data_IF_755023926576
#
_entry.id   IF_755023926576
#
_cell.length_a   1.000
_cell.length_b   1.000
_cell.length_c   1.000
_cell.angle_alpha   90.00
_cell.angle_beta   90.00
_cell.angle_gamma   90.00
#
_symmetry.space_group_name_H-M   'P 1'
#
loop_
_entity.id
_entity.type
_entity.pdbx_description
1 polymer ?
#
# COMPACT_ATOMS: atom_id res chain seq x y z
N UNK A 1 -5.64 -22.20 14.58
CA UNK A 1 -5.68 -20.98 13.86
C UNK A 1 -5.42 -19.94 13.94
N UNK A 2 -4.67 -19.23 12.80
CA UNK A 2 -3.81 -18.00 12.81
C UNK A 2 -5.92 -16.80 13.03
N UNK A 3 -5.57 -16.26 14.26
CA UNK A 3 -7.40 -15.12 14.12
C UNK A 3 -6.72 -14.14 13.31
N UNK A 4 -7.96 -13.36 12.57
CA UNK A 4 -8.14 -11.71 11.30
C UNK A 4 -8.60 -11.31 11.86
N UNK A 5 -8.01 -9.88 12.05
CA UNK A 5 -9.04 -8.84 11.89
C UNK A 5 -8.80 -8.26 10.80
N UNK A 6 -9.87 -7.94 9.86
CA UNK A 6 -10.01 -7.11 8.25
C UNK A 6 -10.48 -6.06 8.94
N UNK A 7 -9.75 -4.95 8.44
CA UNK A 7 -9.91 -3.34 8.51
C UNK A 7 -10.07 -3.25 7.32
N UNK A 8 -11.26 -2.35 7.58
CA UNK A 8 -12.06 -1.40 5.76
C UNK A 8 -12.00 -0.22 6.51
N UNK A 9 -11.84 0.97 5.56
CA UNK A 9 -11.43 2.48 5.85
C UNK A 9 -12.64 2.62 5.35
N UNK A 10 -13.74 3.30 5.93
CA UNK A 10 -14.76 4.16 5.39
C UNK A 10 -13.87 5.40 5.18
N UNK A 11 -14.63 6.60 4.76
CA UNK A 11 -14.32 7.73 4.39
C UNK A 11 -15.32 8.25 3.50
N UNK A 12 -16.61 8.60 3.53
CA UNK A 12 -17.64 9.33 2.50
C UNK A 12 -18.25 8.21 1.77
N UNK A 13 -17.87 7.12 1.48
CA UNK A 13 -17.73 5.97 0.78
C UNK A 13 -19.11 5.14 0.92
N UNK A 14 -19.91 5.03 1.89
CA UNK A 14 -20.38 3.80 2.35
C UNK A 14 -21.31 2.74 1.43
N UNK A 15 -21.85 3.42 0.14
CA UNK A 15 -22.41 2.33 -0.65
C UNK A 15 -21.06 1.56 -1.24
N UNK A 16 -20.06 1.73 -1.23
CA UNK A 16 -19.13 0.84 -1.82
C UNK A 16 -18.22 0.04 -0.72
N UNK A 17 -18.56 0.55 0.57
CA UNK A 17 -18.42 -0.10 2.03
C UNK A 17 -19.68 -0.75 2.32
N UNK A 18 -20.66 -0.98 1.57
CA UNK A 18 -21.09 -2.17 1.93
C UNK A 18 -21.11 -3.12 1.15
N UNK A 19 -21.28 -3.24 0.12
CA UNK A 19 -20.82 -4.14 -0.90
C UNK A 19 -19.35 -4.90 -0.86
N UNK A 20 -18.60 -3.91 -0.08
CA UNK A 20 -16.99 -4.63 0.66
C UNK A 20 -17.40 -5.70 1.74
N UNK A 21 -17.86 -4.71 2.33
CA UNK A 21 -19.04 -5.97 4.05
C UNK A 21 -18.98 -7.16 3.61
N UNK A 22 -20.14 -6.88 2.31
CA UNK A 22 -21.11 -8.30 1.72
C UNK A 22 -20.62 -9.11 1.27
N UNK A 23 -19.13 -9.06 0.76
CA UNK A 23 -18.23 -10.14 0.17
C UNK A 23 -17.55 -10.61 1.27
N UNK A 24 -17.00 -9.39 1.77
CA UNK A 24 -16.27 -10.01 3.02
C UNK A 24 -16.57 -10.47 4.32
N UNK A 25 -18.52 -10.74 4.58
CA UNK A 25 -19.21 -11.75 5.59
C UNK A 25 -18.90 -13.06 5.37
N UNK A 26 -19.00 -13.86 4.03
CA UNK A 26 -19.28 -14.57 3.23
C UNK A 26 -17.88 -15.18 2.91
N UNK A 27 -16.44 -15.06 3.76
CA UNK A 27 -15.40 -15.51 3.44
C UNK A 27 -15.24 -16.98 3.84
N UNK A 28 -14.31 -17.95 3.76
CA UNK A 28 -14.13 -19.94 4.03
C UNK A 28 -13.68 -19.62 4.88
N UNK A 29 -12.98 -18.94 5.05
CA UNK A 29 -11.79 -19.14 6.69
C UNK A 29 -12.91 -18.52 7.82
N UNK A 30 -12.73 -19.21 8.61
CA UNK A 30 -13.74 -19.05 10.09
C UNK A 30 -13.07 -17.88 10.95
N UNK A 31 -11.63 -18.49 11.55
CA UNK A 31 -11.50 -17.50 12.52
C UNK A 31 -10.97 -15.39 12.32
N UNK A 32 -12.27 -15.22 12.01
CA UNK A 32 -12.09 -13.70 11.90
C UNK A 32 -13.12 -12.71 12.62
N UNK A 33 -12.44 -11.50 12.44
CA UNK A 33 -13.55 -10.70 12.52
C UNK A 33 -13.46 -9.47 11.76
N UNK A 34 -13.83 -8.15 11.58
CA UNK A 34 -14.12 -7.05 10.53
C UNK A 34 -14.54 -5.85 11.65
N UNK A 35 -13.13 -5.07 11.43
CA UNK A 35 -13.58 -3.43 12.14
C UNK A 35 -13.05 -2.63 10.79
N UNK A 36 -14.80 -2.24 10.62
CA UNK A 36 -14.52 -0.44 10.17
C UNK A 36 -14.59 0.28 10.86
N UNK A 37 -13.26 1.03 10.09
CA UNK A 37 -13.09 2.21 10.89
C UNK A 37 -13.89 3.53 9.97
N UNK A 38 -14.42 4.26 10.44
CA UNK A 38 -15.19 5.67 10.05
C UNK A 38 -14.05 6.67 10.06
N UNK A 39 -14.18 7.35 9.14
CA UNK A 39 -11.97 8.10 8.85
C UNK A 39 -12.87 9.89 9.16
N UNK A 40 -13.87 9.57 10.15
CA UNK A 40 -14.43 11.03 9.91
C UNK A 40 -15.17 11.51 8.78
N UNK A 41 -16.09 10.70 8.36
CA UNK A 41 -17.20 10.88 7.47
C UNK A 41 -18.31 11.75 8.31
N UNK A 42 -18.50 12.80 6.98
CA UNK A 42 -19.90 13.73 7.19
C UNK A 42 -20.95 13.35 6.40
N UNK A 43 -21.20 12.44 5.93
CA UNK A 43 -22.17 11.71 5.06
C UNK A 43 -23.33 11.36 5.90
N UNK A 44 -23.96 10.34 5.21
CA UNK A 44 -24.94 9.12 6.13
C UNK A 44 -24.13 7.90 6.81
N UNK A 45 -22.60 7.85 6.30
CA UNK A 45 -21.68 6.91 6.73
C UNK A 45 -22.06 6.08 7.96
N UNK A 46 -22.02 6.92 8.86
CA UNK A 46 -21.58 6.71 10.14
C UNK A 46 -22.96 5.67 10.91
N UNK A 47 -24.37 6.67 10.55
CA UNK A 47 -25.82 6.09 10.65
C UNK A 47 -26.06 4.60 10.28
N UNK A 48 -25.76 4.22 8.68
CA UNK A 48 -25.71 3.20 8.36
C UNK A 48 -24.67 2.63 8.60
N UNK A 49 -23.59 2.26 8.85
CA UNK A 49 -22.20 1.58 9.29
C UNK A 49 -22.68 1.02 10.80
N UNK A 50 -23.38 2.05 12.05
CA UNK A 50 -23.76 1.46 13.15
C UNK A 50 -24.92 0.56 12.77
N UNK A 51 -25.56 0.14 11.43
CA UNK A 51 -26.63 -0.71 11.37
C UNK A 51 -26.05 -1.52 11.21
N UNK A 52 -25.37 -1.57 10.08
CA UNK A 52 -24.58 -2.89 9.67
C UNK A 52 -23.42 -4.05 10.89
N UNK A 53 -23.24 -2.40 11.69
CA UNK A 53 -22.59 -3.30 12.98
C UNK A 53 -23.76 -3.95 14.26
N UNK A 54 -24.67 -3.82 14.09
CA UNK A 54 -25.52 -4.59 15.09
C UNK A 54 -26.67 -5.53 14.10
N UNK A 55 -25.95 -5.96 12.62
CA UNK A 55 -26.52 -6.58 12.11
C UNK A 55 -25.56 -8.00 11.99
N UNK A 56 -24.35 -7.57 12.34
CA UNK A 56 -23.30 -8.81 11.83
C UNK A 56 -22.63 -8.67 13.41
N UNK A 57 -22.26 -9.78 13.93
CA UNK A 57 -21.95 -9.79 15.29
C UNK A 57 -19.86 -10.10 14.72
N UNK A 58 -19.71 -10.30 13.69
CA UNK A 58 -18.50 -9.93 13.34
C UNK A 58 -17.84 -9.30 13.09
N UNK A 59 -18.59 -7.67 12.98
CA UNK A 59 -18.52 -6.34 12.57
C UNK A 59 -18.36 -5.65 13.75
N UNK A 60 -17.06 -4.66 14.07
CA UNK A 60 -17.35 -3.58 14.92
C UNK A 60 -16.83 -2.43 14.07
N UNK A 61 -17.14 -1.30 15.12
CA UNK A 61 -16.84 -0.14 14.19
C UNK A 61 -16.44 0.78 15.30
N UNK A 62 -15.21 1.49 14.51
CA UNK A 62 -14.33 2.23 15.38
C UNK A 62 -14.08 3.66 14.78
N UNK A 63 -14.19 4.82 15.29
CA UNK A 63 -14.97 6.16 14.68
C UNK A 63 -13.09 6.92 15.26
N UNK A 64 -12.79 8.03 14.02
CA UNK A 64 -11.82 8.70 14.08
C UNK A 64 -12.61 10.15 14.01
N UNK A 65 -11.97 10.70 14.85
CA UNK A 65 -12.71 12.60 14.45
C UNK A 65 -12.96 13.25 13.57
N UNK A 66 -11.71 13.17 12.53
CA UNK A 66 -11.51 13.51 11.32
C UNK A 66 -10.75 12.67 10.21
N UNK A 67 -10.44 13.19 8.93
CA UNK A 67 -9.77 11.90 8.12
C UNK A 67 -8.59 12.09 8.56
N UNK A 68 -7.93 10.93 8.68
CA UNK A 68 -6.29 10.64 9.03
C UNK A 68 -5.54 10.29 8.02
N UNK A 69 -6.27 10.40 6.61
CA UNK A 69 -5.81 9.34 5.37
C UNK A 69 -5.16 8.08 5.75
N UNK A 70 -5.13 6.69 4.58
CA UNK A 70 -4.81 5.64 4.73
C UNK A 70 -4.14 5.27 5.96
N UNK A 71 -2.78 6.03 6.18
CA UNK A 71 -2.23 5.84 6.95
C UNK A 71 -2.73 5.43 8.40
N UNK A 72 -3.48 6.82 8.27
CA UNK A 72 -3.84 6.97 10.15
C UNK A 72 -4.86 6.44 10.66
N UNK A 73 -5.66 5.79 9.48
CA UNK A 73 -7.05 4.82 9.39
C UNK A 73 -6.13 3.43 9.81
N UNK A 74 -5.66 2.99 8.96
CA UNK A 74 -4.99 2.11 9.14
C UNK A 74 -4.28 1.77 10.62
N UNK A 75 -3.81 2.72 10.63
CA UNK A 75 -3.05 2.21 12.20
C UNK A 75 -4.15 2.31 13.44
N UNK A 76 -5.09 2.94 12.93
CA UNK A 76 -6.17 2.84 13.56
C UNK A 76 -6.93 1.10 14.23
N UNK A 77 -6.84 0.90 12.95
CA UNK A 77 -7.33 -1.21 12.66
C UNK A 77 -5.99 -1.97 13.50
N UNK A 78 -4.85 -1.30 13.20
CA UNK A 78 -4.01 -2.44 13.50
C UNK A 78 -3.75 -2.05 14.96
N UNK A 79 -3.58 -1.00 15.83
CA UNK A 79 -3.87 -0.43 16.88
C UNK A 79 -4.78 -1.60 17.77
N UNK A 80 -5.61 -1.65 17.31
CA UNK A 80 -7.09 -2.23 17.59
C UNK A 80 -6.45 -4.20 17.93
N UNK A 81 -6.26 -4.15 16.72
CA UNK A 81 -5.70 -5.40 16.64
C UNK A 81 -4.41 -6.40 17.35
N UNK A 82 -3.42 -5.40 17.63
CA UNK A 82 -2.23 -5.22 18.45
C UNK A 82 -3.06 -5.85 20.29
N UNK A 83 -4.24 -4.86 20.28
CA UNK A 83 -4.68 -4.27 21.85
C UNK A 83 -5.69 -5.57 22.21
N UNK A 84 -6.19 -6.24 20.91
CA UNK A 84 -7.19 -7.36 21.32
C UNK A 84 -6.27 -8.74 20.78
N UNK A 85 -4.89 -8.87 20.65
CA UNK A 85 -4.29 -9.83 20.38
C UNK A 85 -4.54 -10.48 19.05
N UNK A 86 -4.63 -10.63 18.15
CA UNK A 86 -4.96 -10.47 16.92
C UNK A 86 -3.74 -11.17 16.05
N UNK A 87 -3.34 -12.66 15.69
CA UNK A 87 -2.50 -12.58 15.49
C UNK A 87 -2.34 -12.06 14.24
N UNK A 88 -3.38 -11.82 13.54
CA UNK A 88 -2.83 -11.14 11.64
C UNK A 88 -3.94 -9.93 11.51
N UNK A 89 -3.41 -9.18 10.86
CA UNK A 89 -4.50 -8.00 10.51
C UNK A 89 -4.38 -7.88 9.07
N UNK A 90 -5.58 -7.71 7.94
CA UNK A 90 -5.46 -7.17 6.81
C UNK A 90 -6.27 -5.83 6.27
N UNK A 91 -5.22 -5.24 5.30
CA UNK A 91 -6.14 -4.20 5.30
C UNK A 91 -6.60 -4.21 4.13
N UNK A 92 -8.39 -4.32 3.65
CA UNK A 92 -8.86 -4.46 2.88
C UNK A 92 -9.69 -2.60 2.29
N UNK A 93 -9.44 -2.85 0.80
CA UNK A 93 -10.11 -1.12 0.88
C UNK A 93 -11.83 -1.11 0.49
N UNK A 94 -12.45 -0.44 0.87
CA UNK A 94 -13.90 -0.48 1.16
C UNK A 94 -14.56 -0.55 -0.45
N UNK A 95 -13.46 0.02 -1.33
CA UNK A 95 -14.21 -0.16 -3.03
C UNK A 95 -13.31 -1.11 -3.80
N UNK A 96 -13.11 -2.18 -3.05
CA UNK A 96 -12.73 -3.82 -3.35
C UNK A 96 -14.20 -4.44 -2.99
N UNK A 97 -13.81 -5.98 -3.42
CA UNK A 97 -15.05 -7.39 -3.04
C UNK A 97 -13.94 -8.35 -3.15
N UNK A 98 -13.91 -9.17 -2.07
CA UNK A 98 -13.14 -10.00 -2.22
C UNK A 98 -13.92 -11.36 -2.81
N UNK A 99 -12.81 -12.43 -3.03
CA UNK A 99 -14.03 -14.08 -3.68
C UNK A 99 -13.38 -14.29 -2.30
N UNK A 100 -14.15 -15.45 -2.43
CA UNK A 100 -14.95 -16.08 -1.04
C UNK A 100 -13.53 -17.16 -0.36
N UNK A 101 -12.56 -17.44 -1.32
CA UNK A 101 -11.41 -17.89 -0.77
C UNK A 101 -10.35 -16.74 0.11
N UNK A 102 -10.41 -15.49 -1.00
CA UNK A 102 -9.46 -14.82 -0.63
C UNK A 102 -9.04 -14.85 0.52
N UNK A 103 -9.11 -14.66 2.26
CA UNK A 103 -8.65 -14.35 3.12
C UNK A 103 -8.23 -15.78 3.48
N UNK A 104 -8.32 -17.39 2.97
CA UNK A 104 -7.60 -18.23 3.40
C UNK A 104 -6.84 -18.28 2.98
N UNK A 105 -6.94 -17.94 1.40
CA UNK A 105 -5.42 -18.17 0.24
C UNK A 105 -4.46 -17.03 1.45
N UNK A 106 -4.60 -16.05 1.47
CA UNK A 106 -3.49 -15.38 2.14
C UNK A 106 -3.21 -15.80 3.25
N UNK A 107 -3.72 -16.06 4.43
CA UNK A 107 -3.64 -16.80 5.55
C UNK A 107 -2.63 -18.17 4.87
N UNK A 108 -2.86 -18.65 4.34
CA UNK A 108 -1.81 -20.30 3.75
C UNK A 108 -0.61 -19.20 3.58
N UNK A 109 -0.62 -18.25 2.45
CA UNK A 109 0.91 -17.75 2.16
C UNK A 109 1.26 -17.07 3.45
N UNK A 110 0.84 -17.04 4.93
CA UNK A 110 2.00 -16.71 5.77
C UNK A 110 2.64 -18.08 6.36
N UNK A 111 2.47 -18.81 5.58
CA UNK A 111 3.54 -20.19 6.11
C UNK A 111 4.79 -20.50 5.40
N UNK A 112 5.24 -19.20 4.41
CA UNK A 112 5.93 -19.57 3.85
C UNK A 112 6.87 -19.07 4.80
N UNK A 113 8.24 -19.72 3.94
CA UNK A 113 9.57 -18.91 4.48
C UNK A 113 9.65 -17.97 5.03
N UNK A 114 10.23 -17.01 6.37
CA UNK A 114 10.25 -15.59 6.74
C UNK A 114 9.16 -14.85 6.94
N UNK A 115 8.05 -15.19 6.24
CA UNK A 115 7.15 -13.95 5.42
C UNK A 115 6.38 -13.79 6.97
N UNK A 116 6.02 -12.39 6.26
CA UNK A 116 5.47 -11.49 7.26
C UNK A 116 4.40 -10.54 6.95
N UNK A 117 4.14 -10.76 5.36
CA UNK A 117 3.17 -9.91 4.46
C UNK A 117 2.92 -10.87 3.61
N UNK A 118 1.65 -10.86 3.35
CA UNK A 118 1.35 -11.43 1.93
C UNK A 118 0.12 -10.66 1.11
N UNK A 119 0.37 -10.79 0.23
CA UNK A 119 -0.85 -10.01 -1.00
C UNK A 119 -0.93 -11.01 -2.30
N UNK A 120 -1.99 -10.27 -1.92
CA UNK A 120 -3.10 -11.40 -3.61
C UNK A 120 -2.93 -10.65 -4.69
N UNK A 121 -3.49 -11.39 -5.51
CA UNK A 121 -4.24 -10.76 -7.23
C UNK A 121 -5.29 -9.70 -6.87
N UNK A 122 -4.88 -8.53 -7.51
CA UNK A 122 -5.69 -7.44 -7.28
C UNK A 122 -6.62 -7.14 -8.38
N UNK A 123 -7.42 -7.30 -9.33
CA UNK A 123 -7.92 -7.22 -10.52
C UNK A 123 -9.05 -5.67 -10.73
N UNK A 124 -9.08 -5.27 -11.68
CA UNK A 124 -10.08 -4.41 -11.64
C UNK A 124 -11.78 -5.22 -11.49
N UNK A 125 -12.66 -4.29 -11.68
CA UNK A 125 -14.45 -4.83 -11.66
C UNK A 125 -14.27 -5.46 -12.88
N UNK A 126 -13.27 -5.66 -13.88
CA UNK A 126 -13.92 -6.01 -15.06
C UNK A 126 -13.66 -7.81 -15.07
N UNK A 127 -12.86 -8.05 -14.15
CA UNK A 127 -11.78 -9.30 -13.56
C UNK A 127 -11.30 -9.87 -14.38
N UNK A 128 -11.05 -8.82 -15.55
CA UNK A 128 -10.13 -9.31 -16.80
C UNK A 128 -8.37 -8.61 -16.71
N UNK A 129 -8.34 -7.65 -15.86
CA UNK A 129 -7.48 -6.79 -16.16
C UNK A 129 -6.73 -6.67 -14.25
N UNK A 130 -5.32 -7.22 -14.51
CA UNK A 130 -4.77 -6.85 -12.91
C UNK A 130 -4.37 -5.32 -12.74
N UNK A 131 -4.88 -5.16 -11.63
CA UNK A 131 -4.63 -3.86 -10.93
C UNK A 131 -3.35 -3.95 -10.35
N UNK A 132 -3.46 -4.88 -9.12
CA UNK A 132 -2.14 -5.41 -8.94
C UNK A 132 -1.35 -6.51 -8.12
N UNK A 133 -0.60 -6.99 -8.49
CA UNK A 133 0.09 -8.37 -7.90
C UNK A 133 1.55 -7.90 -6.84
N UNK A 134 1.26 -6.77 -6.15
CA UNK A 134 2.51 -6.46 -5.51
C UNK A 134 2.89 -5.51 -6.31
N UNK A 135 4.18 -4.55 -5.22
CA UNK A 135 4.56 -3.66 -5.66
C UNK A 135 6.25 -3.73 -6.15
N UNK A 136 6.86 -3.37 -7.15
CA UNK A 136 8.37 -2.87 -7.53
C UNK A 136 8.32 -1.62 -6.39
N UNK A 137 9.34 -1.80 -6.09
CA UNK A 137 10.69 -0.32 -5.67
C UNK A 137 11.77 -0.82 -6.97
N UNK A 138 12.01 0.52 -7.78
CA UNK A 138 12.91 0.97 -8.46
C UNK A 138 14.73 1.17 -8.14
N UNK A 139 15.94 1.00 -8.73
CA UNK A 139 16.80 1.54 -8.90
C UNK A 139 16.75 3.02 -9.67
N UNK A 140 15.50 3.59 -10.24
CA UNK A 140 15.02 4.61 -10.42
C UNK A 140 14.63 5.90 -8.65
N UNK A 141 14.45 5.10 -7.71
CA UNK A 141 13.70 5.32 -6.82
C UNK A 141 12.78 5.63 -6.66
N UNK A 142 11.51 4.85 -7.47
CA UNK A 142 10.29 5.18 -8.12
C UNK A 142 9.48 3.21 -7.64
N UNK A 143 8.20 3.74 -6.73
CA UNK A 143 7.59 2.45 -6.51
C UNK A 143 6.61 2.25 -7.73
N UNK A 144 6.28 1.65 -8.22
CA UNK A 144 4.84 1.44 -9.07
C UNK A 144 4.35 -0.49 -9.06
N UNK A 145 3.03 -0.35 -9.14
CA UNK A 145 2.33 -1.80 -9.40
C UNK A 145 2.81 -2.53 -10.36
N UNK A 146 2.97 -3.75 -9.65
CA UNK A 146 3.37 -5.31 -10.73
C UNK A 146 2.22 -5.54 -11.86
N UNK A 147 2.04 -5.68 -13.01
CA UNK A 147 1.70 -6.27 -13.47
C UNK A 147 0.26 -5.91 -13.99
N UNK A 148 0.45 -4.01 -13.20
CA UNK A 148 -0.68 -3.25 -13.54
C UNK A 148 -1.45 -3.14 -15.54
N UNK A 149 -2.66 -3.42 -15.52
CA UNK A 149 -2.84 -3.41 -17.15
C UNK A 149 -2.86 -4.21 -17.70
N UNK A 150 -2.29 -5.61 -17.20
CA UNK A 150 -2.10 -6.94 -18.27
C UNK A 150 -3.33 -7.85 -17.91
N UNK A 151 -3.38 -8.87 -18.80
CA UNK A 151 -4.77 -9.69 -18.54
C UNK A 151 -4.11 -10.69 -18.01
N UNK A 152 -5.49 -10.83 -16.81
CA UNK A 152 -5.72 -12.16 -16.08
C UNK A 152 -4.61 -13.33 -16.39
N UNK A 153 -4.78 -13.66 -17.59
CA UNK A 153 -4.22 -15.07 -18.05
C UNK A 153 -2.75 -14.88 -18.34
N UNK A 154 -2.05 -13.53 -18.20
CA UNK A 154 -0.72 -13.24 -17.89
C UNK A 154 -0.17 -12.86 -15.78
N UNK A 155 -1.29 -13.13 -15.56
CA UNK A 155 -0.92 -13.53 -13.63
C UNK A 155 0.01 -14.19 -13.63
N UNK A 156 1.24 -14.09 -12.95
CA UNK A 156 2.43 -14.39 -12.41
C UNK A 156 2.79 -15.60 -11.54
N UNK A 157 3.15 -16.57 -11.04
CA UNK A 157 2.96 -17.43 -10.64
C UNK A 157 3.40 -16.97 -9.00
N UNK A 158 2.75 -17.51 -7.65
CA UNK A 158 2.72 -17.40 -6.04
C UNK A 158 4.30 -17.28 -5.99
N UNK A 159 4.76 -16.41 -5.29
CA UNK A 159 6.14 -16.36 -5.42
C UNK A 159 6.61 -15.23 -4.30
N UNK A 160 7.79 -15.02 -3.90
CA UNK A 160 8.19 -13.28 -3.00
C UNK A 160 8.55 -12.33 -4.00
N UNK A 161 7.71 -10.87 -3.14
CA UNK A 161 7.64 -9.52 -4.25
C UNK A 161 8.35 -8.83 -3.07
N UNK A 162 8.78 -7.96 -3.76
CA UNK A 162 9.31 -6.34 -2.95
C UNK A 162 8.35 -6.19 -2.20
N UNK A 163 7.31 -5.68 -2.34
CA UNK A 163 5.99 -5.18 -1.59
C UNK A 163 4.52 -5.77 -1.76
N UNK A 164 3.94 -5.75 -0.92
CA UNK A 164 1.80 -5.98 -0.72
C UNK A 164 1.46 -4.66 -1.20
N UNK A 165 0.32 -5.08 -2.31
CA UNK A 165 -0.45 -3.65 -2.18
C UNK A 165 -1.10 -3.53 -0.75
N UNK A 166 -1.68 -1.74 -0.54
CA UNK A 166 -2.12 -1.83 1.07
C UNK A 166 -3.58 -2.08 1.19
N UNK A 167 -3.97 -2.01 -0.53
CA UNK A 167 -5.52 -2.24 -0.18
C UNK A 167 -6.00 -3.65 -0.26
N UNK A 168 -4.88 -4.40 -0.45
CA UNK A 168 -5.68 -5.98 -0.23
C UNK A 168 -4.37 -6.99 0.51
N UNK A 169 -3.89 -6.74 1.15
CA UNK A 169 -2.70 -7.58 2.30
C UNK A 169 -3.18 -7.59 3.50
N UNK A 170 -2.20 -8.61 3.91
CA UNK A 170 -2.49 -9.68 5.03
C UNK A 170 -1.09 -9.30 5.97
N UNK A 171 -0.95 -9.14 7.00
CA UNK A 171 0.06 -8.64 7.97
C UNK A 171 -0.08 -9.12 8.98
N UNK A 172 1.45 -10.36 9.74
CA UNK A 172 1.29 -9.87 11.25
C UNK A 172 1.40 -9.26 12.15
N UNK A 173 0.71 -9.14 12.57
CA UNK A 173 0.60 -8.25 14.19
C UNK A 173 2.05 -7.54 14.63
N UNK A 174 2.58 -9.43 14.81
CA UNK A 174 4.09 -8.79 15.55
C UNK A 174 4.85 -8.09 14.63
N UNK A 175 4.66 -8.25 13.17
CA UNK A 175 5.91 -7.24 12.46
C UNK A 175 5.42 -5.74 12.65
N UNK A 176 4.24 -4.95 13.13
CA UNK A 176 4.08 -4.16 13.46
C UNK A 176 4.85 -4.09 15.33
N UNK A 177 5.10 -4.50 15.87
CA UNK A 177 5.83 -4.34 16.68
C UNK A 177 7.49 -4.34 17.03
N UNK A 178 7.78 -4.75 15.71
CA UNK A 178 9.35 -4.54 15.42
C UNK A 178 9.81 -3.71 14.46
N UNK A 179 8.42 -3.11 13.62
CA UNK A 179 9.24 -2.31 12.41
C UNK A 179 7.96 -1.05 12.57
N UNK A 180 7.49 -0.92 13.52
CA UNK A 180 6.55 0.25 13.81
C UNK A 180 5.31 0.40 13.07
N UNK A 181 4.23 1.05 13.28
CA UNK A 181 3.09 1.48 12.11
C UNK A 181 3.68 2.03 10.92
N UNK A 182 2.45 1.78 10.14
CA UNK A 182 2.21 2.76 9.20
C UNK A 182 2.94 4.79 9.53
N UNK A 183 3.36 5.25 8.84
CA UNK A 183 4.11 6.71 8.85
C UNK A 183 2.68 7.71 8.19
N UNK A 184 2.12 8.18 9.45
CA UNK A 184 0.84 9.06 9.15
C UNK A 184 1.68 10.21 8.16
N UNK A 185 2.86 10.34 8.06
CA UNK A 185 3.31 11.82 7.10
C UNK A 185 2.81 10.98 5.75
N UNK A 186 3.18 9.85 5.19
CA UNK A 186 2.45 9.33 3.90
C UNK A 186 1.27 9.61 3.56
N UNK A 187 0.13 9.70 4.60
CA UNK A 187 -1.38 10.22 4.75
C UNK A 187 -2.29 9.12 3.77
N UNK A 188 -1.81 9.32 2.10
CA UNK A 188 -1.85 8.16 1.42
C UNK A 188 -1.01 7.94 0.73
N UNK A 189 -0.80 7.04 -0.49
CA UNK A 189 0.02 6.79 -1.35
C UNK A 189 1.62 6.14 -0.92
N UNK A 190 1.60 5.24 -0.99
CA UNK A 190 3.30 4.63 -1.12
C UNK A 190 3.54 3.95 0.36
N UNK A 191 2.37 4.47 1.44
CA UNK A 191 3.05 4.18 2.88
C UNK A 191 3.07 2.52 2.86
N UNK A 192 2.28 1.92 1.78
CA UNK A 192 2.45 0.53 1.80
C UNK A 192 3.89 0.24 1.52
N UNK A 193 4.67 0.78 0.02
CA UNK A 193 5.28 0.08 -0.14
C UNK A 193 6.58 0.59 0.88
N UNK A 194 6.62 1.97 1.99
CA UNK A 194 7.15 2.06 3.38
C UNK A 194 7.54 0.68 3.88
N UNK A 195 6.19 0.52 4.32
CA UNK A 195 6.16 -0.78 5.40
C UNK A 195 6.89 -2.08 4.65
N UNK A 196 6.22 -2.33 3.83
CA UNK A 196 6.94 -3.24 3.08
C UNK A 196 8.68 -3.11 2.69
N UNK A 197 9.58 -1.72 2.54
CA UNK A 197 10.63 -1.68 2.42
C UNK A 197 11.13 -1.77 3.92
N UNK A 198 10.20 -1.20 4.75
CA UNK A 198 10.83 -1.52 6.46
C UNK A 198 10.85 -3.18 6.30
N UNK A 199 10.38 -3.57 6.17
CA UNK A 199 10.11 -5.52 6.01
C UNK A 199 10.67 -5.87 5.31
N UNK A 200 11.44 -5.46 4.50
CA UNK A 200 12.32 -6.18 3.90
C UNK A 200 13.88 -5.78 4.81
N UNK A 201 14.16 -4.64 5.08
CA UNK A 201 15.60 -4.34 5.83
C UNK A 201 15.42 -4.88 7.18
N UNK A 202 14.06 -5.38 8.10
CA UNK A 202 14.01 -6.18 8.62
C UNK A 202 14.36 -7.80 8.73
N UNK A 203 14.62 -8.32 7.65
CA UNK A 203 14.76 -9.67 7.16
C UNK A 203 13.86 -10.32 6.79
N UNK A 204 12.30 -10.14 6.81
CA UNK A 204 11.14 -10.58 6.73
C UNK A 204 11.08 -10.34 4.96
N UNK A 205 10.53 -11.09 4.50
CA UNK A 205 9.79 -11.80 3.18
C UNK A 205 8.39 -11.43 3.16
N UNK A 206 8.17 -10.79 1.19
CA UNK A 206 6.42 -10.67 1.22
C UNK A 206 6.35 -11.67 0.68
N UNK A 207 5.02 -12.03 0.48
CA UNK A 207 4.55 -13.27 -0.12
C UNK A 207 3.46 -12.83 -1.29
N UNK A 208 3.12 -12.93 -2.80
CA UNK A 208 2.55 -13.16 -3.28
C UNK A 208 1.74 -14.40 -3.63
N UNK A 209 0.75 -14.29 -3.65
CA UNK A 209 -0.19 -16.01 -4.14
C UNK A 209 -1.63 -15.18 -5.00
N UNK A 210 -1.09 -15.66 -6.31
CA UNK A 210 -2.26 -15.68 -7.04
C UNK A 210 -3.87 -16.30 -7.15
N UNK A 211 -4.09 -17.14 -5.90
CA UNK A 211 -5.42 -17.74 -5.50
C UNK A 211 -6.00 -16.58 -4.60
N UNK A 212 -5.56 -15.66 -3.65
CA UNK A 212 -6.23 -14.78 -3.41
C UNK A 212 -7.06 -13.80 -4.23
N UNK A 213 -7.84 -13.95 -4.59
CA UNK A 213 -8.26 -12.99 -5.63
C UNK A 213 -9.55 -12.10 -5.06
N UNK A 214 -9.34 -10.91 -5.19
CA UNK A 214 -9.84 -9.47 -5.09
C UNK A 214 -10.20 -8.54 -6.29
N UNK A 215 -11.46 -7.93 -6.25
CA UNK A 215 -11.74 -6.96 -7.21
C UNK A 215 -12.13 -5.62 -6.92
N UNK A 216 -11.48 -4.78 -7.39
CA UNK A 216 -10.99 -3.12 -7.15
C UNK A 216 -11.73 -2.70 -8.31
N UNK A 217 -12.54 -0.82 -7.83
CA UNK A 217 -13.47 -0.05 -8.69
C UNK A 217 -12.34 0.91 -8.69
N UNK A 218 -11.09 1.08 -7.88
CA UNK A 218 -9.54 2.41 -7.96
C UNK A 218 -10.01 3.44 -8.33
N UNK A 219 -9.89 4.14 -7.54
CA UNK A 219 -10.06 5.48 -7.29
C UNK A 219 -11.24 5.97 -7.41
N UNK A 220 -12.10 5.46 -6.36
CA UNK A 220 -13.42 5.81 -5.97
C UNK A 220 -13.27 7.48 -4.89
N UNK A 221 -12.23 7.71 -4.24
CA UNK A 221 -11.83 8.48 -3.18
C UNK A 221 -11.44 9.59 -4.08
N UNK A 222 -9.80 9.20 -4.42
CA UNK A 222 -8.87 10.02 -4.75
C UNK A 222 -9.39 11.20 -6.44
N UNK A 223 -9.85 10.14 -7.24
CA UNK A 223 -10.58 10.79 -8.40
C UNK A 223 -11.06 12.19 -7.63
N UNK A 224 -11.83 12.37 -6.75
CA UNK A 224 -13.00 13.24 -6.73
C UNK A 224 -12.01 14.76 -6.19
N UNK A 225 -10.78 14.67 -5.66
CA UNK A 225 -9.70 15.37 -5.12
C UNK A 225 -9.17 16.28 -6.30
N UNK A 226 -9.11 17.12 -7.15
CA UNK A 226 -8.31 17.43 -7.98
C UNK A 226 -7.01 18.08 -6.90
N UNK A 227 -5.69 17.13 -8.18
CA UNK A 227 -4.17 17.53 -7.63
C UNK A 227 -3.97 16.89 -6.83
N UNK A 228 -4.76 15.67 -5.80
CA UNK A 228 -4.54 15.05 -4.56
C UNK A 228 -3.75 14.20 -4.99
N UNK A 229 -3.44 13.40 -5.59
CA UNK A 229 -2.45 12.17 -6.09
C UNK A 229 -1.41 13.08 -6.52
N UNK A 230 -1.45 14.02 -7.40
CA UNK A 230 -0.08 14.75 -7.98
C UNK A 230 0.64 15.12 -6.53
N UNK A 231 -0.06 16.25 -5.67
CA UNK A 231 0.51 16.22 -4.37
C UNK A 231 1.44 15.53 -3.55
N UNK A 232 0.52 13.84 -3.33
CA UNK A 232 1.17 13.43 -2.58
C UNK A 232 2.38 12.26 -3.11
N UNK A 233 2.38 11.92 -4.20
CA UNK A 233 3.58 11.86 -5.21
C UNK A 233 4.85 12.74 -4.92
N UNK A 234 4.39 14.04 -5.35
CA UNK A 234 5.49 14.86 -4.63
C UNK A 234 6.21 14.77 -3.71
N UNK A 235 5.00 14.69 -2.65
CA UNK A 235 5.19 14.64 -1.16
C UNK A 235 6.10 13.37 -0.96
N UNK A 236 5.55 12.28 -0.94
CA UNK A 236 6.48 10.77 -0.37
C UNK A 236 6.66 9.98 -1.21
N UNK A 237 7.41 10.60 -2.37
CA UNK A 237 8.35 9.57 -3.47
C UNK A 237 9.94 10.35 -2.33
N UNK A 238 10.32 11.42 -1.89
CA UNK A 238 11.59 11.91 -1.75
C UNK A 238 11.40 11.35 -0.03
N UNK A 239 10.35 11.25 0.82
CA UNK A 239 9.87 10.57 2.29
C UNK A 239 10.58 8.50 2.20
N UNK A 240 10.21 8.06 1.09
CA UNK A 240 10.12 6.81 1.15
C UNK A 240 11.55 6.36 0.70
N UNK A 241 12.38 7.21 -0.26
CA UNK A 241 13.54 7.42 -0.39
C UNK A 241 14.69 7.52 0.61
N UNK A 242 14.66 8.54 1.10
CA UNK A 242 15.02 9.39 1.93
C UNK A 242 15.48 8.18 3.50
N UNK A 243 14.12 8.17 3.92
CA UNK A 243 14.05 6.68 5.11
C UNK A 243 14.25 5.35 4.87
N UNK A 244 14.40 5.01 3.74
CA UNK A 244 14.60 3.25 3.45
C UNK A 244 15.45 2.86 2.43
N UNK A 245 16.08 3.69 1.77
CA UNK A 245 17.19 3.18 1.11
C UNK A 245 18.47 3.15 1.37
N UNK A 246 19.27 2.04 1.52
CA UNK A 246 20.53 2.07 1.83
C UNK A 246 21.83 2.80 1.98
N UNK A 247 22.60 2.94 2.75
CA UNK A 247 23.39 4.13 2.12
C UNK A 247 24.12 4.21 1.35
N UNK A 248 24.82 2.79 0.79
CA UNK A 248 25.84 2.39 -0.33
C UNK A 248 24.56 2.50 -1.62
N UNK A 249 23.19 2.79 -1.38
CA UNK A 249 22.40 2.40 -2.93
C UNK A 249 21.83 4.18 -3.04
N UNK A 250 22.41 4.89 -2.16
CA UNK A 250 21.85 6.43 -1.81
C UNK A 250 22.24 7.53 -3.16
N UNK A 251 23.57 7.32 -3.29
CA UNK A 251 23.69 8.06 -4.63
C UNK A 251 23.18 7.35 -5.93
N UNK A 252 23.77 6.10 -6.49
CA UNK A 252 23.39 5.80 -7.66
C UNK A 252 21.92 6.00 -7.65
N UNK A 253 21.05 5.76 -6.91
CA UNK A 253 19.56 6.27 -6.91
C UNK A 253 18.79 7.51 -6.55
N UNK A 254 19.81 8.15 -5.89
CA UNK A 254 19.35 9.54 -6.07
C UNK A 254 19.91 10.19 -6.78
N UNK A 255 20.87 9.89 -7.71
CA UNK A 255 20.91 11.03 -9.38
C UNK A 255 19.94 10.55 -9.79
N UNK A 256 19.44 8.89 -10.15
CA UNK A 256 18.39 8.61 -10.99
C UNK A 256 16.90 9.34 -10.72
N UNK A 257 16.37 9.01 -9.12
CA UNK A 257 15.67 9.94 -8.79
C UNK A 257 15.48 11.26 -9.01
N UNK A 258 16.56 12.02 -8.96
CA UNK A 258 16.53 13.34 -9.42
C UNK A 258 16.63 13.90 -10.75
N UNK A 259 16.93 12.63 -11.62
CA UNK A 259 16.22 13.29 -13.46
C UNK A 259 15.03 12.89 -13.23
N UNK A 260 14.45 11.66 -12.62
CA UNK A 260 13.07 11.34 -13.41
C UNK A 260 11.96 12.30 -12.37
N UNK A 261 12.36 12.94 -10.97
CA UNK A 261 11.67 13.71 -10.55
C UNK A 261 11.06 15.27 -11.18
N UNK A 262 12.57 15.58 -11.68
CA UNK A 262 12.55 16.61 -12.84
C UNK A 262 11.45 16.46 -13.99
N UNK A 263 11.78 15.20 -14.43
CA UNK A 263 10.45 14.65 -15.92
C UNK A 263 9.19 14.93 -15.27
N UNK A 264 8.92 14.03 -13.77
CA UNK A 264 7.80 14.02 -13.86
C UNK A 264 6.71 15.66 -13.19
N UNK A 265 7.79 16.39 -13.07
CA UNK A 265 7.40 17.34 -12.26
C UNK A 265 7.14 18.74 -14.05
N UNK A 266 7.49 18.31 -14.60
CA UNK A 266 7.32 19.25 -15.98
C UNK A 266 6.38 18.47 -16.67
N UNK A 267 6.07 17.22 -16.50
CA UNK A 267 5.10 16.69 -17.35
C UNK A 267 4.01 17.20 -16.41
N UNK A 268 4.05 17.59 -14.78
CA UNK A 268 2.97 17.65 -14.22
C UNK A 268 2.47 19.15 -14.61
N UNK A 269 3.51 19.73 -14.56
CA UNK A 269 3.02 21.53 -15.64
C UNK A 269 2.33 21.93 -16.51
N UNK A 270 3.33 20.38 -17.60
CA UNK A 270 2.64 20.79 -19.11
C UNK A 270 0.98 20.19 -18.65
N UNK A 271 0.72 19.29 -17.94
CA UNK A 271 -0.41 18.74 -17.85
C UNK A 271 -1.76 19.70 -16.81
N UNK A 272 -1.07 20.63 -16.34
CA UNK A 272 -1.95 22.14 -15.56
C UNK A 272 -1.93 21.35 -14.24
N UNK A 273 -1.08 20.51 -13.49
CA UNK A 273 -0.98 19.56 -12.06
C UNK A 273 0.26 20.45 -11.57
N UNK A 274 1.03 21.44 -11.88
CA UNK A 274 2.21 21.94 -11.48
C UNK A 274 2.12 23.10 -10.02
N UNK A 275 0.98 23.04 -9.49
CA UNK A 275 0.62 23.93 -8.24
C UNK A 275 0.81 22.57 -6.80
N UNK A 276 0.00 21.58 -7.40
CA UNK A 276 -0.30 20.55 -6.24
C UNK A 276 1.73 20.31 -6.66
N UNK A 277 2.34 19.96 -7.70
CA UNK A 277 3.49 19.34 -7.14
C UNK A 277 4.30 19.80 -6.63
N UNK A 278 4.51 21.37 -7.04
CA UNK A 278 5.32 22.30 -6.71
C UNK A 278 4.93 21.94 -4.62
N UNK A 279 3.95 22.19 -4.82
CA UNK A 279 3.15 22.08 -2.97
C UNK A 279 3.84 20.58 -2.13
N UNK A 280 3.78 19.72 -3.25
CA UNK A 280 4.04 18.02 -2.62
C UNK A 280 5.63 18.06 -2.15
N UNK A 281 6.20 18.76 -3.16
CA UNK A 281 7.99 19.02 -3.31
C UNK A 281 8.31 20.10 -1.74
N UNK A 282 7.57 21.14 -1.84
CA UNK A 282 7.53 21.77 -0.74
C UNK A 282 7.62 20.98 0.93
N UNK A 283 5.88 20.59 0.80
CA UNK A 283 5.82 19.65 1.91
C UNK A 283 6.99 18.49 2.00
N UNK A 284 7.57 18.04 1.04
CA UNK A 284 8.92 16.49 1.15
C UNK A 284 10.02 17.34 1.96
N UNK A 285 10.30 18.52 1.35
CA UNK A 285 11.74 18.99 1.82
C UNK A 285 11.12 19.46 3.84
N UNK A 286 10.11 19.98 3.76
CA UNK A 286 9.96 20.20 5.74
C UNK A 286 10.40 18.94 5.56
N UNK A 287 9.72 17.59 5.77
CA UNK A 287 9.08 16.57 6.22
C UNK A 287 10.52 16.30 6.40
N UNK A 288 11.56 15.99 5.47
CA UNK A 288 13.30 15.73 5.18
C UNK A 288 13.73 16.17 6.67
N UNK A 289 13.62 17.38 7.14
CA UNK A 289 13.94 18.20 8.20
C UNK A 289 13.70 17.65 9.44
N UNK A 290 12.23 17.75 9.30
CA UNK A 290 11.82 17.54 11.05
C UNK A 290 11.35 16.25 11.10
N UNK A 291 11.39 14.94 10.51
CA UNK A 291 11.10 13.84 10.64
C UNK A 291 11.74 12.49 10.31
N UNK A 292 12.12 13.01 8.62
CA UNK A 292 13.01 11.34 7.73
C UNK A 292 14.27 11.18 8.24
N UNK A 293 14.90 12.29 8.41
CA UNK A 293 16.20 11.75 9.04
C UNK A 293 15.89 11.01 10.57
N UNK A 294 15.38 11.40 11.38
CA UNK A 294 15.68 10.76 12.30
C UNK A 294 14.64 9.16 12.24
N UNK A 295 13.51 9.18 11.30
CA UNK A 295 13.13 7.73 11.37
C UNK A 295 14.24 6.70 10.45
N UNK A 296 15.03 7.64 9.35
CA UNK A 296 15.97 6.67 8.65
C UNK A 296 16.97 6.54 10.03
N UNK A 297 17.55 7.42 10.60
CA UNK A 297 18.88 6.58 11.79
C UNK A 297 18.12 5.54 12.17
N UNK A 298 16.84 5.49 12.83
CA UNK A 298 16.12 4.25 13.93
C UNK A 298 16.09 3.11 12.35
N UNK A 299 15.48 3.30 11.21
CA UNK A 299 15.22 2.13 10.16
C UNK A 299 17.04 1.31 9.93
N UNK A 300 17.58 1.96 9.83
CA UNK A 300 18.99 2.24 9.29
C UNK A 300 19.38 1.85 10.07
N UNK A 301 19.69 1.92 11.21
CA UNK A 301 20.24 1.43 12.88
C UNK A 301 19.76 -0.42 13.39
N UNK A 302 18.54 -1.00 12.96
CA UNK A 302 17.75 -1.31 13.31
C UNK A 302 17.91 -2.77 12.08
N UNK A 303 18.31 -2.44 10.98
CA UNK A 303 18.52 -2.99 9.74
C UNK A 303 18.92 -4.31 9.59
N UNK A 304 18.64 -5.76 9.66
CA UNK A 304 18.79 -6.89 9.61
C UNK A 304 19.53 -7.65 8.47
N UNK A 305 19.74 -6.97 7.17
CA UNK A 305 19.71 -7.24 5.83
C UNK A 305 21.19 -6.79 5.06
N UNK A 306 21.83 -7.05 4.33
CA UNK A 306 23.05 -6.42 3.80
C UNK A 306 22.70 -5.33 2.75
N UNK A 307 23.33 -4.37 2.51
CA UNK A 307 22.91 -3.49 0.52
C UNK A 307 22.70 -4.13 -0.19
N UNK A 308 23.81 -5.61 -0.32
CA UNK A 308 23.66 -5.99 -1.22
C UNK A 308 22.23 -6.63 -1.51
N UNK A 309 21.40 -7.67 -0.47
CA UNK A 309 20.81 -8.07 -0.37
C UNK A 309 19.23 -6.79 -0.93
N UNK A 310 19.56 -6.05 -0.65
CA UNK A 310 17.78 -4.81 -1.30
C UNK A 310 18.77 -4.95 -3.00
N UNK A 311 19.46 -4.31 -2.92
CA UNK A 311 20.04 -4.03 -4.64
C UNK A 311 19.74 -5.40 -5.31
N UNK A 312 19.60 -6.82 -5.03
CA UNK A 312 19.34 -7.84 -5.71
C UNK A 312 17.66 -7.64 -5.88
N UNK A 313 16.44 -7.55 -4.54
CA UNK A 313 14.91 -7.73 -4.84
C UNK A 313 14.30 -6.54 -5.19
N UNK A 314 14.96 -5.32 -5.96
CA UNK A 314 14.71 -3.68 -6.05
C UNK A 314 14.43 -4.12 -8.04
N UNK A 315 13.55 -3.69 -8.30
CA UNK A 315 13.64 -3.35 -9.79
C UNK A 315 14.80 -2.56 -10.39
N UNK A 316 15.38 -3.60 -11.62
CA UNK A 316 16.86 -2.94 -12.16
C UNK A 316 16.08 -1.82 -13.65
N UNK A 317 14.87 -1.57 -13.42
CA UNK A 317 14.43 -1.39 -14.86
C UNK A 317 13.27 -0.01 -14.38
N UNK A 318 12.87 0.38 -15.36
CA UNK A 318 11.32 1.81 -15.15
C UNK A 318 10.45 0.99 -15.75
N UNK A 319 9.14 1.42 -15.04
CA UNK A 319 8.48 0.30 -15.38
C UNK A 319 7.78 0.61 -16.73
N UNK A 320 7.43 0.19 -18.06
CA UNK A 320 6.86 0.20 -19.22
C UNK A 320 5.62 1.37 -19.29
N UNK A 321 4.94 1.06 -18.08
CA UNK A 321 3.61 1.61 -18.56
C UNK A 321 3.23 3.01 -17.72
N UNK A 322 4.24 3.60 -17.08
CA UNK A 322 4.15 4.72 -16.97
C UNK A 322 3.82 6.13 -18.05
N UNK A 323 2.63 6.59 -17.71
CA UNK A 323 2.34 7.51 -18.87
C UNK A 323 3.51 8.51 -19.37
N UNK A 324 3.96 8.81 -20.47
CA UNK A 324 5.11 9.44 -20.77
C UNK A 324 6.67 8.86 -20.51
N UNK A 325 6.52 8.38 -19.93
CA UNK A 325 7.89 7.39 -19.66
C UNK A 325 8.82 6.48 -20.76
N UNK A 326 8.12 6.16 -21.88
CA UNK A 326 8.24 5.11 -22.68
C UNK A 326 9.69 5.87 -23.36
N UNK A 327 9.18 6.74 -23.81
CA UNK A 327 10.56 7.05 -24.94
C UNK A 327 11.76 7.64 -23.70
N UNK A 328 11.69 7.83 -22.71
CA UNK A 328 12.67 8.52 -21.50
C UNK A 328 13.62 6.54 -21.25
N UNK A 329 12.09 5.83 -20.78
CA UNK A 329 12.87 3.91 -20.81
C UNK A 329 14.05 3.36 -21.84
N UNK A 330 13.24 3.93 -23.00
CA UNK A 330 14.00 4.04 -24.32
C UNK A 330 15.43 4.53 -24.47
N UNK A 331 15.43 5.46 -24.24
CA UNK A 331 17.22 6.30 -24.26
C UNK A 331 18.16 5.53 -22.88
N UNK A 332 17.48 5.26 -22.18
CA UNK A 332 18.35 4.83 -20.95
C UNK A 332 18.31 3.35 -20.88
N UNK A 333 17.96 2.68 -20.96
CA UNK A 333 17.36 1.34 -20.55
C UNK A 333 18.07 0.49 -22.21
N UNK A 334 17.48 0.79 -22.86
CA UNK A 334 17.47 0.41 -23.79
C UNK A 334 16.42 -0.57 -24.33
N UNK A 335 15.30 -0.63 -23.63
CA UNK A 335 14.04 -1.31 -23.62
C UNK A 335 13.15 -0.70 -24.49
N UNK A 336 12.45 -1.32 -25.17
CA UNK A 336 11.07 -0.50 -25.31
C UNK A 336 9.78 -0.77 -24.54
#
# INVERSE_FOLDING_TARGET
MTSVLIVVLNWNGIKDTEKCLDSLVHQTYRDFKILVVDNGSIDDSLERLRKIEKKYDKISLAINKHNKGFSGGANTGIKYALKRGFDAVTLFNNDAEADENWLAELVKGLKEPNTSIVTGLLLHEDGKTIDSTGDYYSTWGMPFPRNRGDNTDKAPESGFVFSGSGGASLYKTALFKEIGLFDESFFAYYEDVDVSFRTQLAGHKIYFTNKAIAYHKQGATSKKIPGFTVYQTFKNIPLLYTKNVPAGLLLPIGVRLFLLYVLIFANAVKKGSGVPAFKGWLASIRYFWTKSLWLRFSIQSNRKVSTSYINSIILHDLSPDQTGMRKFRKIFTGKA
#
